data_IF_482952140899
#
_entry.id   IF_482952140899
#
_cell.length_a   1.000
_cell.length_b   1.000
_cell.length_c   1.000
_cell.angle_alpha   90.00
_cell.angle_beta   90.00
_cell.angle_gamma   90.00
#
_symmetry.space_group_name_H-M   'P 1'
#
loop_
_entity.id
_entity.type
_entity.pdbx_description
1 polymer ?
#
# COMPACT_ATOMS: atom_id res chain seq x y z
N UNK A 1 21.99 27.95 -39.16
CA UNK A 1 22.33 28.42 -37.39
C UNK A 1 21.24 27.08 -36.50
N UNK A 2 21.96 26.17 -35.86
CA UNK A 2 20.98 25.20 -35.21
C UNK A 2 20.77 25.96 -33.87
N UNK A 3 19.81 25.80 -33.55
CA UNK A 3 19.13 25.97 -32.41
C UNK A 3 19.86 24.94 -31.26
N UNK A 4 20.71 25.48 -30.17
CA UNK A 4 20.32 24.36 -29.26
C UNK A 4 19.02 23.66 -28.52
N UNK A 5 19.37 22.31 -28.47
CA UNK A 5 18.41 21.43 -27.54
C UNK A 5 18.69 22.10 -25.97
N UNK A 6 17.93 22.49 -25.86
CA UNK A 6 17.29 22.94 -24.05
C UNK A 6 17.56 21.56 -23.64
N UNK A 7 18.74 21.39 -22.50
CA UNK A 7 18.68 20.34 -21.96
C UNK A 7 17.59 20.12 -20.97
N UNK A 8 16.54 19.41 -21.14
CA UNK A 8 15.97 18.96 -19.87
C UNK A 8 16.59 18.95 -18.45
N UNK A 9 16.63 20.48 -17.89
CA UNK A 9 16.99 19.75 -16.04
C UNK A 9 16.17 19.19 -15.49
N UNK A 10 15.77 18.01 -15.27
CA UNK A 10 14.94 18.05 -14.59
C UNK A 10 15.85 17.67 -13.18
N UNK A 11 15.49 18.22 -12.07
CA UNK A 11 15.76 18.20 -10.98
C UNK A 11 15.69 17.11 -10.32
N UNK A 12 15.94 16.31 -10.17
CA UNK A 12 16.00 14.82 -9.78
C UNK A 12 15.87 15.25 -7.87
N UNK A 13 14.21 14.85 -8.03
CA UNK A 13 13.69 14.94 -6.52
C UNK A 13 14.17 13.41 -5.78
N UNK A 14 13.66 13.63 -4.36
CA UNK A 14 14.58 12.60 -3.36
C UNK A 14 13.47 11.29 -3.65
N UNK A 15 11.97 11.78 -4.04
CA UNK A 15 11.23 10.44 -4.08
C UNK A 15 11.59 10.23 -5.55
N UNK A 16 11.76 10.44 -6.37
CA UNK A 16 12.68 9.83 -7.85
C UNK A 16 13.51 8.78 -7.43
N UNK A 17 14.35 9.18 -6.58
CA UNK A 17 15.92 8.63 -6.23
C UNK A 17 15.29 7.18 -5.25
N UNK A 18 13.83 7.79 -4.54
CA UNK A 18 13.38 6.29 -3.55
C UNK A 18 12.88 5.41 -4.62
N UNK A 19 12.36 5.79 -5.60
CA UNK A 19 11.44 5.26 -6.82
C UNK A 19 12.69 4.31 -7.30
N UNK A 20 13.57 5.30 -8.03
CA UNK A 20 14.54 4.00 -8.33
C UNK A 20 15.51 3.26 -8.06
N UNK A 21 15.49 3.67 -6.34
CA UNK A 21 16.11 2.70 -5.56
C UNK A 21 15.41 1.42 -5.38
N UNK A 22 14.03 1.99 -4.50
CA UNK A 22 13.35 0.89 -4.16
C UNK A 22 11.78 0.10 -4.41
N UNK A 23 11.48 0.97 -5.81
CA UNK A 23 10.25 0.42 -6.86
C UNK A 23 10.93 -0.73 -7.26
N UNK A 24 10.27 -1.94 -6.34
CA UNK A 24 10.11 -3.32 -6.87
C UNK A 24 8.83 -3.63 -7.74
N UNK A 25 9.15 -3.89 -9.18
CA UNK A 25 7.98 -4.19 -10.24
C UNK A 25 7.73 -5.93 -10.51
N UNK A 26 7.53 -6.65 -9.36
CA UNK A 26 7.69 -7.99 -9.97
C UNK A 26 6.61 -8.71 -10.95
N UNK A 27 6.35 -9.29 -11.52
CA UNK A 27 5.52 -9.65 -12.29
C UNK A 27 4.16 -10.15 -11.61
N UNK A 28 3.02 -9.75 -11.82
CA UNK A 28 2.02 -10.05 -11.07
C UNK A 28 1.47 -11.12 -11.12
N UNK A 29 1.45 -11.49 -12.56
CA UNK A 29 0.59 -12.71 -13.41
C UNK A 29 1.86 -13.55 -12.93
N UNK A 30 3.25 -13.95 -13.44
CA UNK A 30 3.64 -14.74 -12.72
C UNK A 30 3.62 -15.36 -11.46
N UNK A 31 3.65 -14.38 -10.27
CA UNK A 31 3.06 -14.72 -9.46
C UNK A 31 1.78 -15.13 -8.52
N UNK A 32 1.08 -14.86 -9.17
CA UNK A 32 -0.48 -15.14 -8.34
C UNK A 32 -0.99 -16.13 -9.61
N UNK A 33 -1.03 -15.95 -10.60
CA UNK A 33 -1.85 -16.65 -11.80
C UNK A 33 -2.15 -18.02 -11.03
N UNK A 34 -3.90 -17.95 -11.51
CA UNK A 34 -4.54 -19.24 -11.13
C UNK A 34 -4.90 -20.30 -12.51
N UNK A 35 -4.43 -21.33 -11.85
CA UNK A 35 -5.11 -22.33 -12.84
C UNK A 35 -6.58 -22.19 -13.34
N UNK A 36 -7.43 -22.25 -12.61
CA UNK A 36 -8.84 -21.70 -12.85
C UNK A 36 -8.62 -20.55 -13.10
N UNK A 37 -9.09 -20.18 -14.56
CA UNK A 37 -9.33 -18.91 -15.11
C UNK A 37 -10.29 -17.55 -14.47
N UNK A 38 -11.56 -18.42 -14.13
CA UNK A 38 -12.84 -17.47 -13.18
C UNK A 38 -11.86 -17.09 -12.06
N UNK A 39 -10.88 -17.39 -12.07
CA UNK A 39 -10.28 -16.76 -10.31
C UNK A 39 -9.25 -15.48 -10.85
N UNK A 40 -8.93 -15.48 -11.99
CA UNK A 40 -7.91 -14.29 -12.16
C UNK A 40 -8.30 -13.25 -12.25
N UNK A 41 -8.18 -11.84 -12.58
CA UNK A 41 -8.83 -10.43 -13.34
C UNK A 41 -8.42 -10.27 -14.71
N UNK A 42 -8.97 -9.56 -15.62
CA UNK A 42 -9.11 -9.31 -17.05
C UNK A 42 -7.09 -9.63 -17.13
N UNK A 43 -6.63 -9.06 -16.24
CA UNK A 43 -4.98 -8.87 -16.66
C UNK A 43 -4.47 -10.38 -16.03
N UNK A 44 -5.75 -11.42 -15.71
CA UNK A 44 -4.44 -12.64 -15.07
C UNK A 44 -3.82 -12.66 -14.07
N UNK A 45 -3.95 -11.62 -13.01
CA UNK A 45 -3.91 -11.77 -11.73
C UNK A 45 -4.67 -12.22 -11.15
N UNK A 46 -4.21 -13.35 -9.84
CA UNK A 46 -5.07 -13.88 -8.68
C UNK A 46 -5.03 -13.27 -7.88
N UNK A 47 -5.81 -11.96 -7.45
CA UNK A 47 -5.53 -11.05 -6.06
C UNK A 47 -6.63 -11.30 -5.06
N UNK A 48 -6.75 -12.97 -4.92
CA UNK A 48 -7.60 -13.57 -3.76
C UNK A 48 -6.57 -13.96 -2.57
N UNK A 49 -6.71 -13.66 -1.96
CA UNK A 49 -5.20 -14.44 -0.40
C UNK A 49 -5.83 -15.73 -0.09
N UNK A 50 -5.34 -16.72 -0.14
CA UNK A 50 -5.27 -18.18 0.04
C UNK A 50 -4.47 -18.51 1.79
N UNK A 51 -4.63 -17.86 2.63
CA UNK A 51 -3.60 -18.45 3.85
C UNK A 51 -3.34 -19.84 3.98
N UNK A 52 -4.00 -20.71 3.43
CA UNK A 52 -3.35 -22.13 3.69
C UNK A 52 -2.29 -22.37 3.14
N UNK A 53 -1.91 -21.56 1.54
CA UNK A 53 -0.57 -21.56 0.79
C UNK A 53 -0.09 -20.50 1.14
N UNK A 54 0.38 -19.80 2.59
CA UNK A 54 1.02 -18.44 2.85
C UNK A 54 2.22 -19.34 3.13
N UNK A 55 3.48 -18.62 2.76
CA UNK A 55 4.61 -18.88 3.19
C UNK A 55 4.79 -18.68 4.77
N UNK A 56 5.84 -19.30 5.74
CA UNK A 56 5.62 -18.20 6.77
C UNK A 56 6.91 -17.43 6.85
N UNK A 57 6.76 -16.90 8.03
CA UNK A 57 7.59 -15.78 8.17
C UNK A 57 8.53 -15.90 9.12
N UNK A 58 9.62 -15.31 9.56
CA UNK A 58 10.06 -14.70 10.72
C UNK A 58 9.96 -13.81 11.58
N UNK A 59 9.73 -14.31 13.14
CA UNK A 59 9.35 -12.74 13.77
C UNK A 59 9.26 -11.06 13.42
N UNK A 60 10.59 -11.04 12.94
CA UNK A 60 10.69 -9.47 12.70
C UNK A 60 9.62 -9.15 11.39
N UNK A 61 9.59 -10.01 10.41
CA UNK A 61 8.79 -9.86 9.31
C UNK A 61 7.05 -9.98 9.34
N UNK A 62 6.79 -11.13 10.49
CA UNK A 62 5.11 -10.80 10.82
C UNK A 62 5.17 -9.75 11.96
N UNK A 63 6.06 -8.91 12.50
CA UNK A 63 5.53 -7.34 12.90
C UNK A 63 5.33 -6.82 11.92
N UNK A 64 6.16 -6.68 10.55
CA UNK A 64 5.98 -5.84 9.28
C UNK A 64 4.62 -5.88 8.83
N UNK A 65 4.41 -6.84 8.83
CA UNK A 65 3.01 -7.57 8.13
C UNK A 65 1.79 -7.38 8.81
N UNK A 66 1.88 -7.51 10.33
CA UNK A 66 0.82 -7.24 11.35
C UNK A 66 0.47 -5.14 11.37
N UNK A 67 2.15 -4.78 11.40
CA UNK A 67 1.52 -3.11 11.65
C UNK A 67 1.26 -2.86 10.04
N UNK A 68 1.66 -3.46 9.37
CA UNK A 68 0.93 -3.02 7.69
C UNK A 68 -0.69 -2.99 8.26
N UNK A 69 -1.25 -4.74 8.22
CA UNK A 69 -2.57 -4.87 8.91
C UNK A 69 -3.51 -4.10 9.68
N UNK A 70 -2.67 -3.60 10.76
CA UNK A 70 -3.16 -2.40 11.81
C UNK A 70 -3.58 -0.73 11.07
N UNK A 71 -2.63 -0.94 10.37
CA UNK A 71 -3.00 0.92 9.48
C UNK A 71 -3.82 0.37 8.35
N UNK A 72 -4.20 -1.14 7.76
CA UNK A 72 -5.15 -0.68 7.03
C UNK A 72 -6.43 -0.63 7.71
N UNK A 73 -6.47 -1.39 9.48
CA UNK A 73 -7.47 -1.51 9.70
C UNK A 73 -8.05 -0.45 10.31
N UNK A 74 -7.61 0.68 9.95
CA UNK A 74 -7.76 1.98 10.65
C UNK A 74 -7.38 1.79 12.14
N UNK A 75 -6.27 1.32 12.74
CA UNK A 75 -5.80 1.19 14.38
C UNK A 75 -4.69 1.22 14.31
N UNK A 76 -4.32 2.67 13.41
CA UNK A 76 -2.77 3.19 13.51
C UNK A 76 -2.05 3.26 14.38
N UNK A 77 -0.89 3.32 15.08
CA UNK A 77 -0.11 3.80 16.05
C UNK A 77 1.19 4.01 15.68
N UNK A 78 1.69 4.95 16.55
CA UNK A 78 2.91 5.48 16.30
C UNK A 78 3.98 4.31 15.96
N UNK A 79 3.69 2.72 17.25
CA UNK A 79 4.95 1.79 16.74
C UNK A 79 4.19 1.10 15.50
N UNK A 80 3.19 1.13 14.80
CA UNK A 80 3.11 0.72 13.60
C UNK A 80 3.66 1.59 12.33
N UNK A 81 3.87 3.15 12.67
CA UNK A 81 4.14 3.58 11.41
C UNK A 81 5.82 3.21 12.19
N UNK A 82 6.55 2.99 13.34
CA UNK A 82 8.20 2.51 13.10
C UNK A 82 8.52 1.52 12.08
N UNK A 83 7.86 0.77 11.49
CA UNK A 83 7.73 0.08 10.49
C UNK A 83 8.59 0.76 9.14
N UNK A 84 8.22 1.72 8.90
CA UNK A 84 8.62 2.66 7.86
C UNK A 84 9.99 3.12 8.67
N UNK A 85 11.00 3.24 7.07
CA UNK A 85 11.88 4.61 7.37
C UNK A 85 11.23 5.99 7.12
N UNK A 86 12.04 6.77 7.81
CA UNK A 86 11.57 8.44 7.79
C UNK A 86 11.43 8.48 6.42
N UNK A 87 12.12 8.30 5.33
CA UNK A 87 11.89 8.44 4.22
C UNK A 87 11.39 6.71 3.28
N UNK A 88 10.31 7.00 2.88
CA UNK A 88 9.49 5.91 2.64
C UNK A 88 8.56 6.23 1.91
N UNK A 89 7.99 5.64 0.45
CA UNK A 89 7.27 6.11 -0.37
C UNK A 89 6.28 4.52 0.00
N UNK A 90 4.50 5.37 -0.20
CA UNK A 90 3.15 4.64 0.35
C UNK A 90 3.00 4.98 -0.82
N UNK A 91 2.64 4.10 -2.08
CA UNK A 91 1.83 4.28 -3.66
C UNK A 91 0.61 3.07 -3.92
N UNK A 92 -0.09 3.59 -4.02
CA UNK A 92 -1.47 2.88 -4.16
C UNK A 92 -2.00 4.01 -5.33
N UNK A 93 -3.58 3.25 -6.26
CA UNK A 93 -3.74 3.87 -7.19
C UNK A 93 -4.30 5.34 -7.13
N UNK A 94 -4.71 5.39 -6.04
CA UNK A 94 -5.15 7.15 -5.64
C UNK A 94 -4.90 7.96 -4.19
N UNK A 95 -3.52 7.14 -4.16
CA UNK A 95 -2.86 8.13 -2.93
C UNK A 95 -1.16 8.02 -3.09
N UNK A 96 -0.29 8.96 -2.93
CA UNK A 96 1.02 9.00 -2.95
C UNK A 96 1.57 9.74 -2.26
N UNK A 97 2.14 9.24 -1.26
CA UNK A 97 2.91 9.53 0.13
C UNK A 97 4.50 9.41 0.30
N UNK A 98 5.47 10.44 0.08
CA UNK A 98 7.10 10.74 -0.17
C UNK A 98 7.28 10.89 1.22
N UNK A 99 6.74 10.63 2.24
CA UNK A 99 7.81 10.86 3.48
C UNK A 99 6.18 9.60 4.54
N UNK A 100 7.33 9.26 5.68
CA UNK A 100 6.55 8.22 6.72
C UNK A 100 5.18 8.99 7.51
N UNK A 101 5.76 10.65 7.74
CA UNK A 101 4.61 11.52 7.98
C UNK A 101 3.42 11.22 7.36
N UNK A 102 3.73 11.75 5.62
CA UNK A 102 2.70 11.84 5.23
C UNK A 102 1.93 10.19 4.69
N UNK A 103 2.32 9.30 5.12
CA UNK A 103 2.02 8.05 4.80
C UNK A 103 1.08 7.74 6.09
N UNK A 104 1.51 8.54 7.44
CA UNK A 104 1.01 8.27 8.87
C UNK A 104 -0.86 9.05 8.72
N UNK A 105 -0.25 9.93 7.76
CA UNK A 105 -1.39 11.58 7.37
C UNK A 105 -2.68 10.32 7.05
N UNK A 106 -2.19 9.56 5.75
CA UNK A 106 -3.08 8.70 5.42
C UNK A 106 -3.90 7.66 6.00
N UNK A 107 -3.42 7.02 7.03
CA UNK A 107 -3.69 5.69 7.97
C UNK A 107 -4.37 6.30 9.07
N UNK A 108 -3.71 7.17 9.67
CA UNK A 108 -4.97 7.85 10.71
C UNK A 108 -5.84 8.74 10.42
N UNK A 109 -6.31 8.53 9.12
CA UNK A 109 -7.37 9.25 8.66
C UNK A 109 -8.31 8.07 8.73
N UNK A 110 -8.21 7.07 8.41
CA UNK A 110 -9.08 5.58 8.25
C UNK A 110 -10.42 5.76 9.00
N UNK A 111 -10.07 6.24 10.52
CA UNK A 111 -11.38 6.08 11.14
C UNK A 111 -12.07 7.10 11.28
N UNK A 112 -11.50 8.79 10.51
CA UNK A 112 -12.21 9.81 10.32
C UNK A 112 -13.75 9.35 9.23
N UNK A 113 -13.59 8.71 8.48
CA UNK A 113 -14.24 8.75 7.43
C UNK A 113 -15.10 7.07 6.85
N UNK A 114 -14.77 6.31 7.54
CA UNK A 114 -14.51 4.85 7.94
C UNK A 114 -15.59 4.37 9.09
N UNK A 115 -16.65 3.17 8.82
CA UNK A 115 -17.25 2.86 10.35
C UNK A 115 -16.65 1.69 10.34
N UNK A 116 -15.88 1.22 9.81
CA UNK A 116 -15.26 -0.08 10.36
C UNK A 116 -14.13 -0.34 8.75
N UNK A 117 -12.88 -0.94 9.26
CA UNK A 117 -12.07 -1.23 8.21
C UNK A 117 -11.39 -2.48 8.88
N UNK A 118 -11.20 -3.55 8.38
CA UNK A 118 -10.85 -5.00 8.66
C UNK A 118 -10.24 -5.63 7.86
N UNK A 119 -9.05 -6.04 8.35
CA UNK A 119 -8.20 -7.43 7.25
C UNK A 119 -8.90 -8.26 7.39
N UNK A 120 -9.45 -9.25 6.56
CA UNK A 120 -9.64 -10.61 6.12
C UNK A 120 -8.79 -11.72 6.19
N UNK A 121 -7.92 -11.35 5.14
CA UNK A 121 -7.28 -12.78 4.88
C UNK A 121 -5.63 -12.00 4.47
N UNK A 122 -4.82 -12.35 4.72
CA UNK A 122 -3.35 -12.61 3.86
C UNK A 122 -2.73 -13.54 4.04
N UNK A 123 -1.96 -13.73 2.54
CA UNK A 123 -1.18 -14.60 1.78
C UNK A 123 0.10 -13.59 1.52
N UNK A 124 1.01 -14.37 2.33
CA UNK A 124 2.58 -13.88 2.06
C UNK A 124 3.30 -15.13 0.80
N UNK A 125 3.52 -14.54 -0.11
CA UNK A 125 4.05 -14.78 -1.13
C UNK A 125 5.28 -15.00 -1.56
N UNK A 126 5.97 -13.45 -0.94
CA UNK A 126 7.47 -13.40 -0.49
C UNK A 126 8.41 -13.35 0.59
N UNK A 127 9.16 -13.93 0.84
CA UNK A 127 10.24 -12.64 2.16
C UNK A 127 11.47 -13.23 1.82
N UNK A 128 12.02 -12.39 1.28
CA UNK A 128 13.49 -12.00 0.73
C UNK A 128 14.00 -10.63 1.81
N UNK A 129 15.63 -10.60 1.91
CA UNK A 129 16.31 -9.61 2.53
C UNK A 129 15.45 -8.58 2.65
N UNK A 130 15.49 -8.12 1.20
CA UNK A 130 15.02 -6.57 0.82
C UNK A 130 13.40 -7.02 0.44
N UNK A 131 12.90 -7.50 0.75
CA UNK A 131 11.28 -7.27 0.28
C UNK A 131 9.96 -8.42 1.28
N UNK A 132 9.06 -8.00 1.19
CA UNK A 132 7.64 -8.84 1.31
C UNK A 132 6.76 -8.40 0.64
N UNK A 133 6.37 -9.64 0.04
CA UNK A 133 4.95 -9.84 -1.38
C UNK A 133 3.85 -10.30 -0.89
N UNK A 134 2.76 -9.73 -0.59
CA UNK A 134 1.43 -10.64 0.06
C UNK A 134 0.39 -10.15 -0.63
N UNK A 135 -0.66 -10.79 -0.95
CA UNK A 135 -1.97 -10.74 -1.22
C UNK A 135 -2.69 -10.46 0.35
N UNK A 136 -3.63 -9.14 0.42
CA UNK A 136 -4.18 -8.69 1.12
C UNK A 136 -5.77 -8.52 0.98
N UNK A 137 -6.45 -8.75 1.71
CA UNK A 137 -8.37 -8.91 1.56
C UNK A 137 -8.56 -7.81 2.77
N UNK A 138 -9.28 -6.66 2.34
CA UNK A 138 -9.88 -5.90 3.17
C UNK A 138 -11.24 -5.38 2.96
N UNK A 139 -11.76 -5.08 4.11
CA UNK A 139 -13.33 -4.56 4.27
C UNK A 139 -12.83 -3.61 4.59
N UNK A 140 -13.64 -2.77 3.98
CA UNK A 140 -13.89 -1.35 4.71
C UNK A 140 -15.52 -1.25 4.37
N UNK A 141 -16.26 -0.19 5.54
CA UNK A 141 -17.21 -0.04 5.80
C UNK A 141 -17.82 1.71 5.80
N UNK A 142 -17.72 2.52 5.11
CA UNK A 142 -17.71 4.20 4.80
C UNK A 142 -19.11 4.19 6.17
N UNK A 143 -18.60 5.62 6.73
CA UNK A 143 -19.40 6.32 7.46
C UNK A 143 -20.42 6.58 6.48
N UNK A 144 -20.76 7.57 5.18
CA UNK A 144 -21.68 8.06 4.94
C UNK A 144 -22.36 7.15 3.74
N UNK A 145 -22.51 6.04 4.04
CA UNK A 145 -22.97 4.71 3.41
C UNK A 145 -22.21 3.25 4.35
N UNK A 146 -23.32 2.57 4.79
CA UNK A 146 -22.67 1.60 5.71
C UNK A 146 -22.53 0.19 5.01
N UNK A 147 -22.15 0.25 3.69
CA UNK A 147 -22.29 -0.63 2.88
C UNK A 147 -20.39 -1.40 2.94
N UNK A 148 -20.68 -2.52 3.41
CA UNK A 148 -19.15 -3.10 3.57
C UNK A 148 -18.84 -3.66 2.17
N UNK A 149 -17.37 -3.68 1.71
CA UNK A 149 -17.00 -3.95 0.19
C UNK A 149 -15.67 -4.26 0.36
N UNK A 150 -15.44 -4.86 -0.29
CA UNK A 150 -14.22 -6.03 0.05
C UNK A 150 -12.75 -5.65 -1.05
N UNK A 151 -12.26 -4.96 -0.67
CA UNK A 151 -10.89 -4.78 -1.80
C UNK A 151 -9.68 -5.93 -1.42
N UNK A 152 -9.50 -6.89 -2.65
CA UNK A 152 -8.03 -7.69 -2.83
C UNK A 152 -7.10 -6.59 -3.34
N UNK A 153 -5.89 -6.98 -2.76
CA UNK A 153 -4.90 -5.88 -3.39
C UNK A 153 -3.95 -7.34 -3.05
N UNK A 154 -2.83 -6.88 -4.04
CA UNK A 154 -1.36 -7.50 -4.28
C UNK A 154 -0.15 -6.27 -3.41
N UNK A 155 0.17 -6.69 -2.07
CA UNK A 155 0.62 -5.67 -1.53
C UNK A 155 2.56 -6.03 -1.92
N UNK A 156 3.47 -5.06 -2.34
CA UNK A 156 4.49 -5.38 -2.15
C UNK A 156 5.76 -4.50 -1.04
N UNK A 157 6.35 -4.99 -0.36
CA UNK A 157 7.07 -4.27 0.84
C UNK A 157 8.42 -3.94 0.14
N UNK A 158 9.35 -3.14 0.11
CA UNK A 158 10.47 -3.14 -0.20
C UNK A 158 11.38 -2.81 0.83
N UNK A 159 12.07 -3.16 1.48
CA UNK A 159 13.10 -3.47 2.77
C UNK A 159 14.31 -2.38 2.87
N UNK A 160 14.49 -1.68 3.21
CA UNK A 160 16.12 -1.35 3.57
C UNK A 160 16.85 -2.25 4.47
N UNK A 161 18.36 -1.93 4.39
CA UNK A 161 19.75 -2.91 5.48
C UNK A 161 18.74 -2.87 6.45
N UNK A 162 18.14 -1.69 6.93
CA UNK A 162 17.92 -1.84 8.44
C UNK A 162 16.38 -2.89 9.17
N UNK A 163 15.72 -3.23 7.61
CA UNK A 163 14.59 -4.03 8.02
C UNK A 163 13.58 -2.89 7.56
N UNK A 164 13.68 -1.61 7.47
CA UNK A 164 12.55 -0.69 7.35
C UNK A 164 12.12 -0.50 5.78
N UNK A 165 10.62 -0.33 5.72
CA UNK A 165 9.85 -0.20 4.65
C UNK A 165 10.37 1.17 4.14
N UNK A 166 10.77 1.02 3.11
CA UNK A 166 11.04 2.25 1.90
C UNK A 166 10.64 2.37 0.92
N UNK A 167 9.53 1.25 0.24
CA UNK A 167 8.73 1.27 -0.62
C UNK A 167 7.46 0.70 -0.31
N UNK A 168 6.12 1.06 -0.29
CA UNK A 168 5.28 0.23 -0.21
C UNK A 168 4.02 0.53 -1.54
N UNK A 169 3.92 -0.58 -2.30
CA UNK A 169 3.47 -0.40 -3.36
C UNK A 169 2.23 -1.07 -2.95
N UNK A 170 0.78 -0.80 -3.31
CA UNK A 170 -0.67 -1.30 -3.35
C UNK A 170 -0.99 -1.81 -4.24
N UNK A 171 -1.29 -2.89 -4.89
CA UNK A 171 -1.95 -2.60 -6.47
C UNK A 171 -3.73 -3.54 -6.27
N UNK A 172 -4.38 -2.72 -6.07
CA UNK A 172 -5.99 -3.33 -6.35
C UNK A 172 -6.21 -3.83 -7.26
N UNK A 173 -7.25 -5.13 -7.32
CA UNK A 173 -7.77 -5.73 -8.33
C UNK A 173 -8.90 -4.63 -8.39
N UNK A 174 -8.85 -4.65 -10.55
CA UNK A 174 -9.28 -3.67 -10.96
C UNK A 174 -11.09 -3.52 -11.28
N UNK A 175 -11.59 -4.76 -10.17
CA UNK A 175 -13.20 -4.89 -10.23
C UNK A 175 -13.53 -3.67 -9.57
N UNK A 176 -13.35 -2.54 -9.96
CA UNK A 176 -14.40 -1.44 -10.01
C UNK A 176 -14.76 -0.63 -8.31
N UNK A 177 -13.76 -0.99 -7.91
CA UNK A 177 -13.68 0.18 -6.58
C UNK A 177 -13.88 1.51 -7.09
N UNK A 178 -13.23 2.30 -8.06
CA UNK A 178 -13.01 3.62 -8.70
C UNK A 178 -14.42 4.06 -9.19
N UNK A 179 -15.65 3.37 -9.23
CA UNK A 179 -16.96 3.72 -9.93
C UNK A 179 -17.83 3.29 -8.46
N UNK A 180 -17.77 3.17 -7.93
CA UNK A 180 -18.62 2.61 -6.27
C UNK A 180 -18.21 3.94 -5.74
N UNK A 181 -18.97 4.18 -4.04
CA UNK A 181 -18.82 5.38 -3.55
C UNK A 181 -17.33 5.17 -2.85
N UNK A 182 -16.66 4.16 -2.54
CA UNK A 182 -15.85 3.94 -2.35
C UNK A 182 -14.55 4.98 -2.94
N UNK A 183 -14.92 5.63 -4.11
CA UNK A 183 -13.59 6.28 -5.52
C UNK A 183 -13.90 7.26 -4.75
N UNK A 184 -14.86 8.12 -4.07
CA UNK A 184 -15.25 9.31 -3.62
C UNK A 184 -14.33 9.44 -2.27
N UNK A 185 -14.47 8.59 -1.40
CA UNK A 185 -14.25 7.85 0.28
C UNK A 185 -12.10 8.25 0.05
N UNK A 186 -11.70 7.21 -0.78
CA UNK A 186 -10.08 7.59 -0.79
C UNK A 186 -9.85 8.92 -1.23
N UNK A 187 -10.55 9.24 -2.54
CA UNK A 187 -9.89 10.63 -2.69
C UNK A 187 -9.96 11.78 -1.16
N UNK A 188 -11.06 11.51 -0.88
CA UNK A 188 -10.94 12.52 0.25
C UNK A 188 -9.50 11.64 1.73
N UNK A 189 -9.00 10.32 1.62
CA UNK A 189 -7.94 9.91 2.30
C UNK A 189 -6.60 10.35 1.87
N UNK A 190 -6.65 11.35 0.61
CA UNK A 190 -5.20 11.89 -0.39
C UNK A 190 -4.11 12.08 0.70
N UNK A 191 -3.04 11.53 1.52
CA UNK A 191 -2.25 12.44 1.84
C UNK A 191 -1.71 13.61 2.38
N UNK A 192 -1.75 14.38 1.19
CA UNK A 192 -1.19 16.00 1.25
C UNK A 192 -2.59 16.50 2.03
N UNK A 193 -3.75 16.89 1.58
CA UNK A 193 -4.67 17.27 2.11
C UNK A 193 -4.89 16.46 4.04
N UNK A 194 -4.99 15.26 3.91
CA UNK A 194 -5.14 14.48 5.13
C UNK A 194 -4.37 14.82 6.12
N UNK A 195 -3.32 15.12 5.74
CA UNK A 195 -2.20 15.52 7.33
C UNK A 195 -2.87 16.81 8.32
N UNK A 196 -3.53 17.56 7.33
CA UNK A 196 -4.28 19.09 7.85
C UNK A 196 -5.18 18.63 9.08
N UNK A 197 -6.41 17.46 8.76
CA UNK A 197 -7.18 17.10 9.23
C UNK A 197 -7.00 16.04 10.48
N UNK A 198 -5.87 15.43 10.05
CA UNK A 198 -5.81 14.12 10.73
C UNK A 198 -4.71 14.04 12.27
N UNK A 199 -3.65 15.55 12.03
CA UNK A 199 -2.56 15.72 13.13
C UNK A 199 -2.06 14.11 13.63
N UNK A 200 -1.52 13.75 12.66
CA UNK A 200 -0.22 12.55 12.97
C UNK A 200 0.70 12.86 13.89
N UNK A 201 1.06 12.47 14.93
CA UNK A 201 2.36 12.53 15.83
C UNK A 201 3.74 13.95 14.83
N UNK A 202 3.22 14.57 15.57
CA UNK A 202 4.99 15.43 15.23
C UNK A 202 6.29 14.87 14.79
N UNK A 203 6.66 13.93 15.30
CA UNK A 203 8.10 13.33 15.53
C UNK A 203 7.68 11.86 14.63
N UNK A 204 7.08 11.93 14.48
CA UNK A 204 6.68 10.67 12.62
C UNK A 204 7.71 10.80 11.44
#
# INVERSE_FOLDING_TARGET
>A
MSLPLTGKGGKDTRAQALEDEFEKRPDPVALTQNPDPSKNSSSGVDYEPYPEKSIPLEPEREKIVQSICNLYSGSASKEDMMVYAEEAIYDDPWSYCDTRYKIAGQWYGIPKIMKSSRTIKTQVLSSKPDEIIFKLQQEYTPLPMPIAKKVNSLVTLTLDKEGKVRYHKDMWNEKDYSHEGLGKIMKELNGDYLTKLTQPPEDL
#
